data_IF_294235615905
#
_entry.id   IF_294235615905
#
_cell.length_a   1.000
_cell.length_b   1.000
_cell.length_c   1.000
_cell.angle_alpha   90.00
_cell.angle_beta   90.00
_cell.angle_gamma   90.00
#
_symmetry.space_group_name_H-M   'P 1'
#
loop_
_entity.id
_entity.type
_entity.pdbx_description
1 polymer ?
#
# COMPACT_ATOMS: atom_id res chain seq x y z
N UNK A 1 -20.45 19.01 3.40
CA UNK A 1 -19.23 18.99 4.61
C UNK A 1 -20.04 20.03 5.91
N UNK A 2 -20.80 20.80 5.72
CA UNK A 2 -21.50 21.47 6.76
C UNK A 2 -22.52 20.55 7.75
N UNK A 3 -23.34 20.26 6.71
CA UNK A 3 -24.69 19.30 7.04
C UNK A 3 -24.09 18.12 7.94
N UNK A 4 -23.08 17.58 7.44
CA UNK A 4 -22.55 16.43 8.74
C UNK A 4 -21.73 16.34 9.62
N UNK A 5 -20.64 17.80 9.71
CA UNK A 5 -20.87 18.32 10.80
C UNK A 5 -21.83 18.76 11.81
N UNK A 6 -22.41 19.40 11.28
CA UNK A 6 -23.96 19.98 12.26
C UNK A 6 -24.71 18.32 13.24
N UNK A 7 -24.82 17.68 11.98
CA UNK A 7 -25.52 15.98 12.98
C UNK A 7 -24.38 15.76 13.76
N UNK A 8 -23.24 15.20 13.78
CA UNK A 8 -21.71 14.49 14.31
C UNK A 8 -22.35 15.97 15.37
N UNK A 9 -22.58 17.07 15.62
CA UNK A 9 -22.35 18.12 16.84
C UNK A 9 -23.47 17.85 17.58
N UNK A 10 -25.01 17.05 16.77
CA UNK A 10 -26.28 16.96 17.64
C UNK A 10 -26.02 15.50 18.28
N UNK A 11 -25.44 15.00 17.33
CA UNK A 11 -25.42 13.23 18.04
C UNK A 11 -24.77 13.55 19.18
N UNK A 12 -23.35 13.89 19.36
CA UNK A 12 -22.57 13.88 20.65
C UNK A 12 -23.35 15.03 21.42
N UNK A 13 -23.89 16.01 21.46
CA UNK A 13 -24.64 16.76 21.81
C UNK A 13 -26.23 16.17 23.12
N UNK A 14 -26.53 15.09 22.12
CA UNK A 14 -27.81 13.95 22.44
C UNK A 14 -27.12 12.77 23.20
N UNK A 15 -26.16 12.64 22.87
CA UNK A 15 -25.48 11.59 23.62
C UNK A 15 -24.95 11.97 25.10
N UNK A 16 -24.48 13.45 25.02
CA UNK A 16 -23.93 13.98 26.55
C UNK A 16 -25.82 14.04 27.40
N UNK A 17 -26.51 14.96 26.68
CA UNK A 17 -27.64 15.22 27.62
C UNK A 17 -28.24 13.56 28.09
N UNK A 18 -28.47 12.50 27.58
CA UNK A 18 -28.79 11.28 27.83
C UNK A 18 -27.66 11.05 28.94
N UNK A 19 -26.60 10.61 29.04
CA UNK A 19 -25.65 10.37 30.01
C UNK A 19 -26.18 11.38 31.19
N UNK A 20 -26.36 12.63 31.06
CA UNK A 20 -26.57 13.59 32.48
C UNK A 20 -28.18 13.24 33.13
N UNK A 21 -28.90 12.58 32.14
CA UNK A 21 -30.47 12.68 32.39
C UNK A 21 -30.80 10.89 32.70
N UNK A 22 -29.70 10.20 32.67
CA UNK A 22 -29.26 8.78 33.47
C UNK A 22 -28.66 8.93 34.75
N UNK A 23 -27.77 10.23 35.16
CA UNK A 23 -27.36 10.59 36.22
C UNK A 23 -27.84 11.35 37.46
N UNK A 24 -29.07 12.35 36.46
CA UNK A 24 -30.10 13.37 37.30
C UNK A 24 -31.77 13.22 37.03
N UNK A 25 -32.16 12.96 38.13
CA UNK A 25 -33.84 12.76 37.90
C UNK A 25 -34.36 14.11 37.53
N UNK A 26 -33.85 14.79 36.70
CA UNK A 26 -34.80 16.36 36.16
C UNK A 26 -35.47 16.13 34.72
N UNK A 27 -36.87 16.64 34.68
CA UNK A 27 -37.99 16.82 34.12
C UNK A 27 -37.19 17.89 32.99
N UNK A 28 -36.32 18.79 33.34
CA UNK A 28 -35.54 19.44 32.26
C UNK A 28 -34.73 19.24 31.63
N UNK A 29 -33.98 18.59 31.88
CA UNK A 29 -32.95 17.22 31.03
C UNK A 29 -33.36 16.43 30.07
N UNK A 30 -34.85 16.17 30.63
CA UNK A 30 -35.07 15.06 29.58
C UNK A 30 -36.40 15.93 29.07
N UNK A 31 -36.38 17.19 28.65
CA UNK A 31 -37.07 17.80 27.77
C UNK A 31 -36.46 18.41 27.35
N UNK A 32 -34.84 18.67 27.17
CA UNK A 32 -33.84 18.56 26.38
C UNK A 32 -32.90 18.04 25.95
N UNK A 33 -33.42 16.70 26.12
CA UNK A 33 -32.98 15.81 25.58
C UNK A 33 -34.18 14.93 24.03
N UNK A 34 -35.68 15.44 24.61
CA UNK A 34 -36.09 14.91 23.74
C UNK A 34 -36.53 16.20 22.44
N UNK A 35 -36.42 17.30 22.80
CA UNK A 35 -35.90 18.56 21.59
C UNK A 35 -34.75 18.62 20.90
N UNK A 36 -33.63 18.28 21.61
CA UNK A 36 -32.70 17.86 20.76
C UNK A 36 -32.93 16.52 19.87
N UNK A 37 -32.90 15.48 20.74
CA UNK A 37 -33.50 14.67 19.49
C UNK A 37 -34.65 14.32 18.52
N UNK A 38 -35.53 15.21 18.85
CA UNK A 38 -36.07 15.64 17.75
C UNK A 38 -35.47 16.56 16.42
N UNK A 39 -34.97 17.26 16.93
CA UNK A 39 -33.62 17.93 16.07
C UNK A 39 -32.91 17.24 15.23
N UNK A 40 -32.23 16.15 15.73
CA UNK A 40 -31.68 15.02 14.92
C UNK A 40 -32.15 14.67 14.09
N UNK A 41 -33.46 14.04 14.40
CA UNK A 41 -34.62 13.08 13.38
C UNK A 41 -34.90 14.43 12.48
N UNK A 42 -34.79 15.86 12.35
CA UNK A 42 -35.59 16.36 11.45
C UNK A 42 -34.07 16.17 10.18
N UNK A 43 -32.65 16.73 10.90
CA UNK A 43 -31.49 17.30 10.56
C UNK A 43 -31.21 15.50 9.33
N UNK A 44 -31.42 14.31 10.06
CA UNK A 44 -31.18 13.02 9.46
C UNK A 44 -32.86 12.89 8.15
N UNK A 45 -33.74 13.36 8.87
CA UNK A 45 -34.63 13.20 7.31
C UNK A 45 -34.72 14.28 6.34
N UNK A 46 -33.55 15.37 6.70
CA UNK A 46 -33.16 16.22 5.81
C UNK A 46 -32.03 15.33 4.99
N UNK A 47 -31.28 15.00 5.26
CA UNK A 47 -30.08 14.57 4.48
C UNK A 47 -30.56 13.91 3.20
N UNK A 48 -30.47 14.26 2.16
CA UNK A 48 -30.64 13.51 0.73
C UNK A 48 -30.03 12.20 0.68
N UNK A 49 -30.27 11.03 1.28
CA UNK A 49 -30.03 9.77 0.77
C UNK A 49 -29.37 9.90 -1.11
N UNK A 50 -28.24 10.35 -0.22
CA UNK A 50 -27.45 9.96 -1.89
C UNK A 50 -27.81 8.75 -2.23
N UNK A 51 -28.12 8.46 -3.50
CA UNK A 51 -28.09 7.16 -3.83
C UNK A 51 -26.86 6.42 -3.40
N UNK A 52 -27.08 5.16 -2.82
CA UNK A 52 -26.21 4.51 -1.55
C UNK A 52 -25.86 3.99 -2.61
N UNK A 53 -24.43 4.58 -3.48
CA UNK A 53 -23.44 3.58 -3.88
C UNK A 53 -22.80 3.14 -3.25
N UNK A 54 -22.68 1.75 -2.84
CA UNK A 54 -22.46 0.64 -1.82
C UNK A 54 -21.18 0.45 -2.64
N UNK A 55 -20.57 1.19 -2.30
CA UNK A 55 -18.34 1.69 -2.09
C UNK A 55 -18.08 0.02 -2.18
N UNK A 56 -17.51 -0.53 -2.75
CA UNK A 56 -17.21 -1.84 -3.06
C UNK A 56 -16.05 -1.42 -2.87
N UNK A 57 -15.04 -2.31 -1.30
CA UNK A 57 -13.17 -2.04 -1.42
C UNK A 57 -13.29 -3.52 -2.37
N UNK A 58 -11.97 -3.53 -3.28
CA UNK A 58 -11.26 -4.49 -3.76
C UNK A 58 -10.56 -5.03 -2.30
N UNK A 59 -10.83 -6.26 -2.34
CA UNK A 59 -9.85 -7.80 -1.29
C UNK A 59 -8.78 -7.68 -2.65
N UNK A 60 -7.57 -6.97 -2.59
CA UNK A 60 -6.48 -6.98 -3.26
C UNK A 60 -5.59 -8.11 -2.56
N UNK A 61 -5.19 -9.29 -3.13
CA UNK A 61 -4.34 -10.33 -2.36
C UNK A 61 -3.64 -10.24 -3.08
N UNK A 62 -2.05 -10.48 -2.74
CA UNK A 62 -0.61 -10.71 -3.27
C UNK A 62 -0.14 -12.17 -3.47
N UNK A 63 0.74 -12.65 -4.16
CA UNK A 63 0.70 -13.81 -4.21
C UNK A 63 1.42 -14.94 -2.57
N UNK A 64 1.28 -15.74 -2.34
CA UNK A 64 1.37 -16.68 -1.14
C UNK A 64 2.78 -16.98 -1.40
N UNK A 65 3.87 -16.19 -1.11
CA UNK A 65 5.66 -17.08 -0.94
C UNK A 65 5.51 -18.45 -0.54
N UNK A 66 4.30 -18.92 0.39
CA UNK A 66 4.41 -20.51 1.40
C UNK A 66 4.44 -21.44 -0.11
N UNK A 67 3.56 -21.24 -1.21
CA UNK A 67 3.15 -21.94 -1.76
C UNK A 67 3.99 -22.42 -3.19
N UNK A 68 4.80 -22.21 -3.17
CA UNK A 68 6.26 -22.36 -4.09
C UNK A 68 7.59 -23.50 -3.49
N UNK A 69 6.57 -24.04 -2.77
CA UNK A 69 7.54 -25.05 -2.30
C UNK A 69 7.18 -26.76 -2.74
N UNK A 70 6.04 -26.30 -2.70
CA UNK A 70 5.52 -28.08 -2.79
C UNK A 70 6.07 -28.83 -5.04
N UNK A 71 7.50 -29.14 -4.30
CA UNK A 71 7.91 -29.82 -5.36
C UNK A 71 9.66 -30.22 -5.69
N UNK A 72 10.46 -29.04 -4.50
CA UNK A 72 11.68 -29.71 -4.18
C UNK A 72 11.45 -29.99 -3.28
N UNK A 73 12.19 -31.63 -2.79
CA UNK A 73 12.47 -32.28 -2.05
C UNK A 73 13.24 -31.21 -0.87
N UNK A 74 12.68 -30.88 0.33
CA UNK A 74 13.51 -30.45 1.27
C UNK A 74 14.96 -30.79 1.55
N UNK A 75 15.88 -30.36 0.89
CA UNK A 75 17.37 -30.42 1.52
C UNK A 75 16.97 -29.35 2.45
N UNK A 76 16.84 -29.69 3.35
CA UNK A 76 17.10 -29.12 4.78
C UNK A 76 18.77 -28.12 4.44
N UNK A 77 18.72 -27.29 4.27
CA UNK A 77 19.72 -25.96 3.97
C UNK A 77 20.10 -26.01 5.59
N UNK A 78 20.36 -26.59 5.98
CA UNK A 78 21.59 -26.08 7.33
C UNK A 78 21.39 -24.48 6.97
N UNK A 79 21.10 -24.02 8.42
CA UNK A 79 21.55 -22.31 8.32
C UNK A 79 23.16 -21.86 8.20
N UNK A 80 23.58 -21.84 6.67
CA UNK A 80 24.98 -21.94 6.99
C UNK A 80 25.59 -20.23 7.65
N UNK A 81 26.03 -20.96 8.45
CA UNK A 81 26.90 -19.67 9.51
C UNK A 81 26.64 -18.03 8.76
N UNK A 82 26.68 -17.60 9.80
CA UNK A 82 26.76 -15.54 9.40
C UNK A 82 25.32 -15.36 8.37
N UNK A 83 24.22 -14.93 9.26
CA UNK A 83 23.42 -13.60 8.45
C UNK A 83 23.68 -13.14 7.35
N UNK A 84 23.85 -13.45 6.05
CA UNK A 84 23.65 -13.18 5.10
C UNK A 84 22.40 -13.27 4.74
N UNK A 85 21.90 -11.83 4.25
CA UNK A 85 20.61 -11.83 3.51
C UNK A 85 20.58 -12.26 2.36
N UNK A 86 19.55 -13.33 1.42
CA UNK A 86 19.74 -13.37 0.35
C UNK A 86 19.66 -12.22 -0.64
N UNK A 87 20.25 -11.79 -1.63
CA UNK A 87 20.21 -10.80 -2.40
C UNK A 87 19.30 -11.35 -3.75
N UNK A 88 18.04 -10.57 -4.01
CA UNK A 88 17.07 -11.08 -4.88
C UNK A 88 17.54 -10.18 -5.92
N UNK A 89 17.83 -9.12 -6.10
CA UNK A 89 18.56 -8.24 -7.01
C UNK A 89 19.32 -7.51 -6.53
N UNK A 90 20.22 -6.63 -7.45
CA UNK A 90 21.56 -6.63 -7.68
C UNK A 90 21.85 -5.68 -8.56
N UNK A 91 22.05 -4.28 -8.41
CA UNK A 91 22.40 -3.38 -9.70
C UNK A 91 23.88 -2.70 -9.11
N UNK A 92 24.65 -2.73 -10.33
CA UNK A 92 25.69 -2.51 -9.88
C UNK A 92 26.30 -1.08 -11.05
N UNK A 93 27.20 -0.25 -11.13
CA UNK A 93 27.56 0.71 -11.63
C UNK A 93 25.97 1.24 -12.78
N UNK A 94 25.13 0.86 -12.73
CA UNK A 94 23.90 0.96 -14.05
C UNK A 94 23.83 2.72 -14.61
N UNK A 95 23.90 2.77 -15.09
CA UNK A 95 23.43 4.08 -16.19
C UNK A 95 22.14 4.02 -17.35
N UNK A 96 21.69 5.51 -17.14
CA UNK A 96 20.98 5.38 -18.30
C UNK A 96 21.02 7.09 -19.10
N UNK A 97 21.52 6.76 -20.18
CA UNK A 97 21.53 8.02 -21.23
C UNK A 97 20.60 8.07 -22.41
N UNK A 98 19.86 9.17 -22.32
CA UNK A 98 19.02 9.86 -23.60
C UNK A 98 19.73 10.95 -24.17
N UNK A 99 19.30 12.04 -24.70
CA UNK A 99 19.62 12.83 -25.01
C UNK A 99 20.32 13.70 -23.93
N UNK A 100 19.64 13.56 -22.61
CA UNK A 100 20.06 13.87 -21.45
C UNK A 100 20.66 13.09 -20.16
N UNK A 101 22.20 12.68 -19.61
CA UNK A 101 22.33 12.01 -18.74
C UNK A 101 20.71 11.64 -17.23
N UNK A 102 19.98 10.49 -17.77
CA UNK A 102 19.19 10.30 -16.47
C UNK A 102 19.63 9.94 -15.35
N UNK A 103 20.63 8.59 -15.39
CA UNK A 103 20.78 8.22 -13.68
C UNK A 103 22.00 7.28 -14.13
N UNK A 104 23.10 8.09 -12.89
CA UNK A 104 24.44 7.95 -13.71
C UNK A 104 24.78 7.20 -11.76
N UNK A 105 25.47 5.99 -12.03
CA UNK A 105 26.42 5.38 -11.36
C UNK A 105 25.60 4.52 -9.70
N UNK A 106 24.39 4.41 -10.83
CA UNK A 106 23.35 3.56 -9.75
C UNK A 106 23.84 2.07 -9.13
N UNK A 107 23.92 2.40 -8.04
CA UNK A 107 24.58 1.46 -7.38
C UNK A 107 23.01 0.95 -5.84
N UNK A 108 22.81 -0.09 -6.24
CA UNK A 108 21.80 -0.91 -4.57
C UNK A 108 21.62 -2.50 -4.75
N UNK A 109 21.41 -3.08 -3.87
CA UNK A 109 21.07 -4.50 -3.62
C UNK A 109 19.41 -4.69 -2.53
N UNK A 110 18.82 -5.15 -3.21
CA UNK A 110 17.32 -5.84 -2.77
C UNK A 110 17.29 -7.14 -2.41
N UNK A 111 16.93 -7.35 -0.76
CA UNK A 111 17.17 -8.62 -0.11
C UNK A 111 15.63 -9.16 0.25
N UNK A 112 16.06 -10.31 0.23
CA UNK A 112 14.68 -11.06 0.35
C UNK A 112 13.77 -10.33 1.54
N UNK A 113 12.53 -10.43 1.15
CA UNK A 113 11.62 -9.91 2.20
C UNK A 113 11.60 -8.22 2.19
N UNK A 114 12.81 -7.32 1.55
CA UNK A 114 12.64 -6.32 2.04
C UNK A 114 11.78 -5.32 0.83
N UNK A 115 11.11 -4.52 1.33
CA UNK A 115 10.18 -3.51 0.41
C UNK A 115 10.86 -2.13 0.14
N UNK A 116 11.15 -1.90 -1.23
CA UNK A 116 12.40 -0.49 -1.65
C UNK A 116 11.07 0.06 -2.39
N UNK A 117 10.94 1.73 -2.31
CA UNK A 117 10.38 2.25 -3.24
C UNK A 117 11.07 3.02 -3.72
N UNK A 118 11.51 3.35 -5.17
CA UNK A 118 12.06 4.30 -5.88
C UNK A 118 11.25 5.80 -6.13
N UNK A 119 11.77 6.71 -5.66
CA UNK A 119 10.93 8.55 -5.49
C UNK A 119 11.65 9.65 -6.15
N UNK A 120 10.77 10.08 -7.46
CA UNK A 120 11.89 11.00 -7.60
C UNK A 120 10.69 11.93 -8.97
N UNK A 121 11.17 12.96 -9.31
CA UNK A 121 10.49 13.64 -10.50
C UNK A 121 10.18 12.88 -11.17
N UNK A 122 9.21 13.36 -12.32
CA UNK A 122 8.99 12.58 -13.95
C UNK A 122 10.14 12.59 -14.64
N UNK A 123 10.63 11.66 -15.60
CA UNK A 123 11.78 11.85 -16.51
C UNK A 123 13.07 11.43 -16.19
N UNK A 124 12.96 11.14 -15.02
CA UNK A 124 14.59 10.89 -14.15
C UNK A 124 14.72 9.44 -14.45
N UNK A 125 14.26 8.48 -15.19
CA UNK A 125 14.74 7.51 -15.70
C UNK A 125 13.93 6.43 -14.80
N UNK A 126 13.38 6.39 -14.06
CA UNK A 126 12.59 5.01 -13.12
C UNK A 126 12.18 4.05 -14.01
N UNK A 127 11.28 4.41 -14.71
CA UNK A 127 10.59 3.47 -15.70
C UNK A 127 11.35 2.66 -16.78
N UNK A 128 12.19 3.11 -17.06
CA UNK A 128 13.05 3.48 -17.51
C UNK A 128 14.17 1.77 -17.10
N UNK A 129 14.52 2.06 -15.69
CA UNK A 129 15.23 1.54 -14.91
C UNK A 129 14.55 0.02 -14.82
N UNK A 130 12.76 -0.17 -14.37
CA UNK A 130 12.08 -1.23 -14.32
C UNK A 130 12.11 -2.25 -15.93
N UNK A 131 12.18 -1.17 -16.67
CA UNK A 131 12.12 -1.72 -18.03
C UNK A 131 13.60 -2.98 -18.40
N UNK A 132 14.51 -1.94 -17.89
CA UNK A 132 15.20 -3.03 -17.92
C UNK A 132 16.19 -3.74 -17.48
N UNK A 133 15.15 -3.75 -15.98
CA UNK A 133 15.68 -4.95 -15.18
C UNK A 133 14.74 -6.29 -15.39
N UNK A 134 12.89 -5.62 -15.75
CA UNK A 134 12.57 -6.70 -16.84
C UNK A 134 12.92 -7.32 -18.21
N UNK A 135 14.29 -6.76 -18.87
CA UNK A 135 14.73 -7.60 -20.00
C UNK A 135 15.32 -8.14 -19.29
N UNK A 136 16.63 -7.96 -18.34
CA UNK A 136 17.03 -9.01 -17.82
C UNK A 136 18.71 -8.77 -18.81
N UNK A 137 18.79 -8.00 -19.64
CA UNK A 137 20.08 -8.16 -20.67
C UNK A 137 21.13 -7.06 -20.33
N UNK A 138 21.10 -6.50 -19.42
CA UNK A 138 22.10 -5.21 -18.67
C UNK A 138 23.21 -5.91 -17.90
N UNK A 139 24.12 -6.39 -18.21
CA UNK A 139 25.18 -6.97 -17.02
C UNK A 139 24.86 -6.30 -15.62
N UNK A 140 24.75 -4.51 -15.58
CA UNK A 140 25.38 -4.34 -14.87
C UNK A 140 23.60 -4.58 -13.42
N UNK A 141 22.85 -5.49 -14.21
CA UNK A 141 21.54 -5.33 -13.64
C UNK A 141 21.63 -7.26 -13.42
N UNK A 142 21.44 -7.69 -11.93
CA UNK A 142 21.92 -9.10 -12.17
C UNK A 142 20.01 -9.31 -10.78
N UNK A 143 19.41 -9.96 -11.57
CA UNK A 143 18.21 -10.99 -10.48
C UNK A 143 19.04 -12.35 -10.32
N UNK A 144 18.40 -12.80 -8.91
CA UNK A 144 18.69 -14.07 -8.59
C UNK A 144 18.09 -15.22 -9.22
N UNK A 145 18.37 -16.19 -9.95
CA UNK A 145 18.00 -16.84 -11.16
C UNK A 145 17.02 -17.93 -10.20
N UNK A 146 16.71 -18.28 -9.23
CA UNK A 146 15.94 -18.93 -8.58
C UNK A 146 14.39 -17.87 -8.16
N UNK A 147 14.26 -16.83 -8.37
CA UNK A 147 13.66 -16.05 -8.20
C UNK A 147 12.90 -15.81 -8.95
N UNK A 148 11.31 -16.02 -8.64
CA UNK A 148 9.92 -15.70 -9.65
C UNK A 148 9.63 -14.35 -9.20
N UNK A 149 9.77 -14.00 -10.11
CA UNK A 149 8.98 -12.24 -10.16
C UNK A 149 7.74 -12.11 -11.21
N UNK A 150 6.72 -11.59 -10.33
CA UNK A 150 5.44 -10.42 -11.32
C UNK A 150 6.66 -8.81 -11.26
N UNK A 151 5.31 -8.49 -12.33
CA UNK A 151 5.66 -7.13 -12.45
C UNK A 151 4.26 -6.69 -13.04
N UNK A 152 3.59 -5.19 -11.80
CA UNK A 152 2.53 -4.59 -12.49
C UNK A 152 3.17 -3.57 -13.12
N UNK A 153 3.28 -3.16 -14.82
CA UNK A 153 3.60 -2.31 -15.47
C UNK A 153 2.70 -1.55 -15.84
N UNK A 154 2.89 0.25 -16.36
CA UNK A 154 2.74 0.97 -16.40
C UNK A 154 2.87 0.88 -18.10
N UNK A 155 3.24 -0.03 -18.69
CA UNK A 155 3.61 -0.20 -20.21
C UNK A 155 2.68 -1.94 -20.73
N UNK A 156 1.10 -0.88 -20.76
CA UNK A 156 0.12 -2.42 -20.49
C UNK A 156 0.29 -2.54 -21.59
N UNK A 157 0.94 -1.61 -23.62
CA UNK A 157 0.59 -2.96 -24.34
C UNK A 157 1.66 -4.02 -24.49
N UNK A 158 2.69 -4.25 -23.53
CA UNK A 158 3.70 -5.12 -23.74
C UNK A 158 3.47 -6.58 -22.69
N UNK A 159 2.09 -6.32 -22.39
CA UNK A 159 2.21 -8.19 -21.66
C UNK A 159 1.07 -8.66 -21.45
N UNK A 160 0.13 -8.02 -21.62
CA UNK A 160 -1.39 -7.95 -22.10
C UNK A 160 -1.98 -8.05 -23.66
N UNK A 161 -2.79 -8.87 -24.03
CA UNK A 161 -3.33 -8.80 -25.68
C UNK A 161 -4.54 -7.89 -25.15
N UNK A 162 -4.24 -6.72 -25.82
CA UNK A 162 -5.33 -5.55 -25.63
C UNK A 162 -7.01 -6.17 -26.57
N UNK A 163 -6.65 -7.69 -27.70
CA UNK A 163 -7.58 -8.04 -28.53
C UNK A 163 -8.18 -8.75 -27.86
N UNK A 164 -8.24 -9.59 -26.67
CA UNK A 164 -8.82 -10.70 -25.78
C UNK A 164 -9.90 -10.37 -24.89
N UNK A 165 -10.41 -10.96 -25.13
CA UNK A 165 -11.54 -10.61 -23.89
C UNK A 165 -10.56 -10.81 -22.53
N UNK A 166 -11.06 -10.24 -21.51
CA UNK A 166 -10.79 -10.85 -20.21
C UNK A 166 -10.30 -12.20 -19.49
N UNK A 167 -11.80 -12.78 -19.87
CA UNK A 167 -11.54 -14.58 -19.86
C UNK A 167 -10.52 -15.50 -20.87
N UNK A 168 -10.44 -14.55 -21.92
CA UNK A 168 -9.28 -15.77 -22.68
C UNK A 168 -7.99 -14.98 -21.61
N UNK A 169 -7.86 -14.13 -21.57
CA UNK A 169 -6.11 -13.21 -20.67
C UNK A 169 -6.59 -14.59 -19.86
N UNK A 170 -7.57 -14.67 -18.91
CA UNK A 170 -7.49 -15.27 -17.42
C UNK A 170 -7.40 -16.62 -17.63
N UNK A 171 -7.93 -17.02 -18.89
CA UNK A 171 -7.36 -18.48 -18.92
C UNK A 171 -6.37 -19.13 -19.65
N UNK A 172 -5.29 -18.22 -20.01
CA UNK A 172 -3.98 -18.17 -20.95
C UNK A 172 -2.61 -18.43 -19.40
N UNK A 173 -3.50 -17.62 -18.31
CA UNK A 173 -2.88 -17.46 -16.85
C UNK A 173 -3.46 -18.86 -16.25
N UNK A 174 -4.13 -19.67 -16.68
CA UNK A 174 -4.37 -21.04 -15.82
C UNK A 174 -5.39 -21.33 -15.43
N UNK A 175 -6.45 -19.82 -15.12
CA UNK A 175 -7.87 -19.63 -14.20
C UNK A 175 -8.79 -20.95 -15.16
N UNK A 176 -9.86 -21.14 -14.42
CA UNK A 176 -10.84 -22.45 -14.71
C UNK A 176 -11.56 -22.07 -15.72
N UNK A 177 -12.89 -22.25 -15.12
CA UNK A 177 -14.07 -22.07 -15.69
C UNK A 177 -14.59 -20.63 -15.55
N UNK A 178 -15.54 -20.05 -17.03
CA UNK A 178 -15.74 -18.58 -16.80
C UNK A 178 -16.86 -18.04 -15.42
N UNK A 179 -17.03 -19.01 -15.06
CA UNK A 179 -18.21 -18.83 -13.53
C UNK A 179 -16.96 -18.71 -12.63
N UNK A 180 -16.07 -19.51 -12.51
CA UNK A 180 -15.05 -19.35 -11.52
C UNK A 180 -13.97 -17.73 -11.51
N UNK A 181 -14.03 -17.69 -12.97
CA UNK A 181 -13.19 -15.99 -13.17
C UNK A 181 -13.94 -15.02 -12.82
N UNK A 182 -15.13 -14.83 -12.91
CA UNK A 182 -16.13 -14.12 -12.40
C UNK A 182 -16.21 -13.99 -11.07
N UNK A 183 -16.33 -14.90 -10.44
CA UNK A 183 -16.28 -14.75 -9.23
C UNK A 183 -15.16 -14.28 -8.45
N UNK A 184 -13.55 -14.95 -8.96
CA UNK A 184 -12.39 -14.05 -8.40
C UNK A 184 -12.91 -13.24 -9.31
N UNK A 185 -12.26 -12.26 -10.16
CA UNK A 185 -12.93 -10.96 -10.15
C UNK A 185 -13.69 -10.26 -9.67
N UNK A 186 -14.57 -10.92 -8.99
CA UNK A 186 -15.79 -9.85 -8.34
C UNK A 186 -15.12 -9.46 -7.06
N UNK A 187 -13.65 -10.17 -6.11
CA UNK A 187 -13.15 -9.56 -5.44
C UNK A 187 -12.49 -8.46 -5.59
N UNK A 188 -12.14 -8.42 -6.35
CA UNK A 188 -11.28 -6.85 -7.15
C UNK A 188 -11.88 -5.63 -8.01
N UNK A 189 -13.31 -5.77 -7.64
CA UNK A 189 -14.67 -4.83 -7.77
C UNK A 189 -14.81 -5.39 -9.27
N UNK A 190 -14.27 -6.17 -9.76
CA UNK A 190 -14.98 -6.47 -11.27
C UNK A 190 -16.22 -6.99 -11.70
N UNK A 191 -16.94 -6.25 -12.46
CA UNK A 191 -18.12 -6.54 -12.68
C UNK A 191 -18.49 -8.28 -13.51
N UNK A 192 -19.21 -8.64 -13.17
CA UNK A 192 -19.17 -9.99 -14.30
C UNK A 192 -19.39 -9.93 -15.83
N UNK A 193 -19.53 -8.68 -16.33
CA UNK A 193 -19.52 -8.29 -17.43
C UNK A 193 -18.46 -8.06 -18.43
N UNK A 194 -17.39 -7.74 -17.70
CA UNK A 194 -16.19 -7.56 -17.35
C UNK A 194 -15.14 -8.64 -18.26
N UNK A 195 -15.78 -9.94 -17.29
CA UNK A 195 -15.15 -11.34 -18.21
C UNK A 195 -15.21 -10.99 -19.93
N UNK A 196 -16.14 -10.51 -20.16
CA UNK A 196 -16.77 -10.65 -21.75
C UNK A 196 -16.10 -9.28 -22.50
N UNK A 197 -15.65 -8.48 -21.75
CA UNK A 197 -14.97 -7.33 -22.65
C UNK A 197 -13.70 -7.83 -22.87
N UNK A 198 -13.37 -6.51 -23.62
CA UNK A 198 -11.88 -6.41 -24.63
C UNK A 198 -10.82 -6.16 -23.21
N UNK A 199 -9.76 -6.24 -23.27
CA UNK A 199 -9.00 -5.83 -22.07
C UNK A 199 -8.86 -4.30 -22.78
N UNK A 200 -8.56 -3.96 -24.08
CA UNK A 200 -8.74 -2.78 -24.11
C UNK A 200 -9.27 -1.78 -23.98
N UNK A 201 -10.68 -2.44 -23.76
CA UNK A 201 -11.90 -1.61 -23.40
C UNK A 201 -12.20 -1.15 -21.87
N UNK A 202 -11.15 -1.95 -21.28
CA UNK A 202 -11.33 -1.37 -19.89
C UNK A 202 -10.75 -0.30 -19.60
N UNK A 203 -11.52 0.10 -18.55
CA UNK A 203 -10.98 1.72 -18.02
C UNK A 203 -9.17 1.22 -17.60
N UNK A 204 -8.63 2.24 -16.98
CA UNK A 204 -7.06 2.42 -16.69
C UNK A 204 -7.42 1.42 -15.00
N UNK A 205 -8.29 1.73 -14.37
CA UNK A 205 -8.41 1.31 -13.41
C UNK A 205 -9.05 -0.27 -12.88
N UNK A 206 -9.67 -0.11 -14.06
CA UNK A 206 -10.41 -1.84 -14.72
C UNK A 206 -8.99 -2.51 -14.67
N UNK A 207 -8.43 -2.04 -15.74
CA UNK A 207 -6.90 -3.01 -15.92
C UNK A 207 -5.80 -3.21 -14.93
N UNK A 208 -5.12 -2.12 -14.31
CA UNK A 208 -4.55 -2.40 -13.01
C UNK A 208 -5.20 -3.59 -12.16
N UNK A 209 -6.35 -3.23 -11.61
CA UNK A 209 -7.15 -4.36 -10.82
C UNK A 209 -6.89 -5.98 -11.37
N UNK A 210 -7.25 -5.93 -12.51
CA UNK A 210 -7.30 -7.16 -13.73
C UNK A 210 -5.96 -7.80 -13.68
N UNK A 211 -4.69 -6.71 -13.92
CA UNK A 211 -3.50 -7.11 -13.49
C UNK A 211 -2.97 -7.82 -12.11
N UNK A 212 -3.31 -6.70 -10.99
CA UNK A 212 -3.10 -7.22 -9.51
C UNK A 212 -3.90 -8.75 -9.70
N UNK A 213 -5.27 -9.10 -9.62
CA UNK A 213 -5.53 -10.51 -9.60
C UNK A 213 -4.42 -10.79 -10.47
N UNK A 214 -3.93 -11.01 -11.49
CA UNK A 214 -3.27 -12.22 -12.19
C UNK A 214 -2.16 -12.50 -11.63
N UNK A 215 -1.26 -11.59 -10.47
CA UNK A 215 -0.37 -10.95 -9.81
C UNK A 215 -0.55 -12.41 -9.02
N UNK A 216 -1.95 -12.36 -8.25
CA UNK A 216 -2.31 -12.84 -6.94
C UNK A 216 -1.51 -14.32 -6.96
N UNK A 217 -2.17 -14.93 -8.14
CA UNK A 217 -1.76 -16.46 -8.44
C UNK A 217 -0.53 -16.61 -9.02
N UNK A 218 0.44 -15.69 -9.21
CA UNK A 218 1.42 -15.94 -10.01
C UNK A 218 2.45 -16.68 -9.09
N UNK A 219 2.70 -16.92 -7.64
CA UNK A 219 3.70 -17.30 -6.88
C UNK A 219 4.78 -16.47 -6.97
N UNK A 220 4.68 -14.99 -7.15
CA UNK A 220 5.87 -14.75 -7.31
C UNK A 220 6.55 -14.21 -6.08
N UNK A 221 8.05 -14.17 -5.78
CA UNK A 221 8.43 -14.12 -4.54
C UNK A 221 8.99 -12.72 -4.55
N UNK A 222 9.22 -11.71 -6.02
CA UNK A 222 9.78 -10.53 -5.77
C UNK A 222 8.52 -9.69 -6.63
N UNK A 223 7.98 -8.96 -6.72
CA UNK A 223 7.17 -8.04 -6.83
C UNK A 223 7.69 -6.73 -7.29
N UNK A 224 7.72 -6.25 -8.64
CA UNK A 224 7.66 -4.90 -9.56
C UNK A 224 7.06 -4.23 -9.75
N UNK A 225 6.92 -3.37 -9.25
CA UNK A 225 5.41 -2.00 -9.48
C UNK A 225 5.36 -1.06 -9.66
N UNK A 226 5.10 -0.84 -11.04
CA UNK A 226 5.63 0.77 -11.69
C UNK A 226 4.09 1.39 -11.60
N UNK A 227 4.00 2.69 -10.47
CA UNK A 227 3.08 3.31 -10.61
C UNK A 227 1.90 2.67 -10.45
N UNK A 228 2.05 2.15 -9.20
CA UNK A 228 0.99 0.99 -8.84
C UNK A 228 -0.88 1.36 -8.30
N UNK A 229 -0.75 2.30 -8.30
CA UNK A 229 -1.45 3.65 -7.44
C UNK A 229 -2.28 4.18 -8.72
N UNK A 230 -1.63 4.01 -9.76
CA UNK A 230 -2.13 4.93 -10.75
C UNK A 230 -3.78 4.39 -11.46
N UNK A 231 -4.50 5.29 -11.54
CA UNK A 231 -5.94 4.77 -12.18
C UNK A 231 -6.73 4.32 -11.24
N UNK A 232 -6.43 4.04 -9.44
CA UNK A 232 -7.19 3.27 -9.04
C UNK A 232 -7.31 4.67 -7.63
N UNK A 233 -8.93 4.46 -7.98
CA UNK A 233 -9.78 5.38 -6.42
C UNK A 233 -8.94 5.25 -5.33
N UNK A 234 -9.53 5.97 -4.20
CA UNK A 234 -8.70 5.97 -3.08
C UNK A 234 -9.19 4.49 -2.37
N UNK A 235 -10.23 3.67 -2.48
CA UNK A 235 -10.47 2.51 -1.91
C UNK A 235 -9.24 1.41 -2.45
N UNK A 236 -9.30 1.34 -3.54
CA UNK A 236 -8.27 0.44 -4.31
C UNK A 236 -6.75 0.91 -4.04
N UNK A 237 -6.72 1.86 -4.16
CA UNK A 237 -5.46 2.53 -3.36
C UNK A 237 -4.61 2.15 -2.13
N UNK A 238 -5.72 2.17 -0.95
CA UNK A 238 -5.96 1.74 0.58
C UNK A 238 -5.61 0.36 0.62
N UNK A 239 -6.50 -0.54 -0.08
CA UNK A 239 -6.53 -1.83 -0.60
C UNK A 239 -5.05 -2.57 -1.02
N UNK A 240 -4.65 -1.82 -1.74
CA UNK A 240 -3.39 -2.13 -2.48
C UNK A 240 -2.42 -1.95 -1.04
N UNK A 241 -1.99 -0.76 -0.59
CA UNK A 241 -0.92 -0.46 0.38
C UNK A 241 -1.61 -1.60 1.74
N UNK A 242 -2.37 -1.64 2.05
CA UNK A 242 -2.60 -2.64 3.20
C UNK A 242 -2.18 -4.37 2.44
N UNK A 243 -2.76 -4.62 0.81
CA UNK A 243 -1.62 -5.87 0.48
C UNK A 243 -0.34 -5.57 0.57
N UNK A 244 0.32 -4.87 -0.05
CA UNK A 244 2.02 -4.73 -0.19
C UNK A 244 2.04 -4.74 1.47
N UNK A 245 1.64 -3.96 2.23
CA UNK A 245 2.34 -4.06 3.57
C UNK A 245 2.59 -5.52 4.55
N UNK A 246 0.98 -6.00 3.79
CA UNK A 246 1.24 -7.76 4.68
C UNK A 246 1.58 -8.41 3.92
N UNK A 247 2.35 -8.23 2.41
CA UNK A 247 3.06 -8.94 1.62
C UNK A 247 4.75 -9.83 2.63
N UNK A 248 4.44 -11.10 2.15
CA UNK A 248 6.07 -10.93 2.88
C UNK A 248 7.28 -11.49 1.96
N UNK A 249 6.98 -11.17 0.69
CA UNK A 249 8.01 -11.24 -0.17
C UNK A 249 8.49 -9.95 0.00
N UNK A 250 9.67 -9.90 -1.26
CA UNK A 250 10.40 -8.32 -1.64
C UNK A 250 9.63 -7.74 -2.81
N UNK A 251 9.13 -6.48 -1.89
CA UNK A 251 8.76 -5.51 -3.63
C UNK A 251 9.49 -4.40 -4.00
N UNK A 252 10.03 -3.73 -5.25
CA UNK A 252 10.65 -2.59 -5.70
C UNK A 252 9.24 -2.35 -6.32
N UNK A 253 8.99 -1.28 -5.75
CA UNK A 253 7.62 0.14 -6.46
C UNK A 253 8.67 1.30 -6.80
N UNK A 254 7.66 1.57 -7.80
CA UNK A 254 8.03 3.40 -8.53
C UNK A 254 7.25 3.79 -7.88
N UNK A 255 6.75 4.91 -7.51
CA UNK A 255 5.62 5.73 -7.11
C UNK A 255 6.13 7.22 -7.23
N UNK A 256 5.15 7.91 -7.35
CA UNK A 256 4.98 9.19 -6.98
C UNK A 256 4.14 9.42 -5.69
N UNK A 257 3.42 8.40 -5.08
CA UNK A 257 2.64 8.31 -3.94
C UNK A 257 3.02 8.39 -2.73
N UNK A 258 2.92 9.15 -1.74
CA UNK A 258 3.92 9.75 -1.18
C UNK A 258 3.49 8.37 0.43
N UNK A 259 2.17 8.36 0.07
CA UNK A 259 1.81 7.62 1.09
C UNK A 259 2.02 5.95 1.11
N UNK A 260 2.08 5.49 -0.24
CA UNK A 260 2.49 4.34 -0.60
C UNK A 260 3.93 3.76 0.06
N UNK A 261 4.83 4.76 -0.52
CA UNK A 261 5.98 4.53 -0.22
C UNK A 261 6.51 4.85 1.31
N UNK A 262 5.36 5.66 1.80
CA UNK A 262 5.82 6.04 3.32
C UNK A 262 4.90 4.80 4.29
N UNK A 263 4.27 4.37 4.05
CA UNK A 263 3.29 3.40 4.44
C UNK A 263 4.09 1.61 4.30
N UNK A 264 4.21 1.39 3.03
CA UNK A 264 5.22 0.14 2.56
C UNK A 264 6.23 -0.30 2.72
N UNK A 265 7.01 0.68 2.31
CA UNK A 265 8.36 0.95 1.98
C UNK A 265 9.60 0.58 3.36
N UNK A 266 10.31 0.03 3.48
CA UNK A 266 11.67 -0.36 4.50
C UNK A 266 12.59 1.00 4.11
N UNK A 267 13.22 1.01 2.98
CA UNK A 267 13.53 1.84 2.51
C UNK A 267 13.34 2.47 0.93
N UNK A 268 13.77 3.78 1.20
CA UNK A 268 13.47 4.62 -0.41
C UNK A 268 14.72 4.81 -1.00
N UNK A 269 14.84 4.41 -2.03
CA UNK A 269 15.51 5.28 -3.22
C UNK A 269 15.33 6.61 -3.96
N UNK A 270 15.50 7.39 -3.29
CA UNK A 270 15.68 8.70 -3.93
C UNK A 270 16.36 9.12 -5.33
N UNK A 271 15.72 9.60 -6.14
CA UNK A 271 16.29 10.37 -7.09
C UNK A 271 16.49 11.51 -7.45
N UNK A 272 17.58 12.17 -7.52
CA UNK A 272 18.27 13.47 -7.14
C UNK A 272 19.35 13.75 -8.21
N UNK A 273 19.73 14.52 -8.48
CA UNK A 273 20.17 15.12 -9.21
C UNK A 273 21.03 13.99 -10.35
N UNK A 274 20.36 13.16 -11.01
CA UNK A 274 20.54 11.97 -12.17
C UNK A 274 21.80 10.84 -10.92
N UNK A 275 21.29 10.64 -9.71
CA UNK A 275 21.64 10.06 -8.44
C UNK A 275 20.92 9.26 -7.84
N UNK A 276 21.27 8.30 -7.17
CA UNK A 276 20.34 7.26 -6.13
C UNK A 276 20.70 7.04 -5.23
N UNK A 277 20.13 7.99 -3.88
CA UNK A 277 20.08 7.94 -2.47
C UNK A 277 19.43 7.24 -1.63
N UNK A 278 19.81 5.66 -1.10
CA UNK A 278 19.21 4.97 -0.80
C UNK A 278 18.94 5.82 0.77
N UNK A 279 17.80 5.81 1.10
CA UNK A 279 17.45 6.29 2.87
C UNK A 279 16.36 5.30 3.62
N UNK A 280 16.30 5.21 4.79
CA UNK A 280 15.35 4.69 5.34
C UNK A 280 14.09 5.38 5.47
N UNK A 281 12.72 4.91 5.58
CA UNK A 281 11.50 5.51 5.05
C UNK A 281 11.02 6.52 6.21
N UNK A 282 11.45 5.95 6.95
CA UNK A 282 11.90 7.02 8.23
C UNK A 282 12.07 8.60 8.32
N UNK A 283 13.45 8.68 7.19
CA UNK A 283 14.04 9.50 6.95
C UNK A 283 13.35 10.05 5.67
N UNK A 284 12.72 9.57 5.19
CA UNK A 284 12.04 10.19 4.22
C UNK A 284 10.62 10.92 4.57
N UNK A 285 10.37 10.08 5.22
CA UNK A 285 8.73 11.46 5.84
C UNK A 285 9.54 12.28 6.40
N UNK A 286 10.11 12.03 7.29
CA UNK A 286 10.94 13.13 8.04
C UNK A 286 11.29 14.30 7.09
N UNK A 287 11.96 14.33 6.13
CA UNK A 287 12.40 14.77 5.20
C UNK A 287 11.35 15.69 4.01
N UNK A 288 9.97 14.80 3.40
CA UNK A 288 8.93 15.38 2.85
C UNK A 288 8.10 16.11 3.99
N UNK A 289 8.07 15.57 5.17
CA UNK A 289 6.90 16.46 6.24
C UNK A 289 7.57 18.01 6.47
N UNK A 290 9.43 17.93 6.57
CA UNK A 290 9.76 19.16 6.83
C UNK A 290 9.78 19.74 5.91
N UNK A 291 9.48 20.08 4.38
CA UNK A 291 9.35 20.01 3.31
C UNK A 291 8.11 20.75 3.10
N UNK A 292 6.98 20.11 2.98
CA UNK A 292 5.76 20.28 2.75
C UNK A 292 4.85 20.32 3.91
N UNK A 293 4.89 20.29 5.53
CA UNK A 293 3.63 19.98 6.37
C UNK A 293 4.35 20.89 7.37
N UNK A 294 3.58 21.06 8.16
CA UNK A 294 3.40 21.84 9.45
C UNK A 294 3.98 21.27 10.49
N UNK A 295 5.09 22.42 11.32
CA UNK A 295 5.69 21.93 12.65
C UNK A 295 5.34 20.96 13.92
N UNK A 296 4.32 21.36 13.39
CA UNK A 296 3.57 20.09 14.90
C UNK A 296 3.78 18.78 14.44
N UNK A 297 3.61 18.35 13.41
CA UNK A 297 4.51 16.89 12.88
C UNK A 297 5.50 16.38 13.36
N UNK A 298 6.29 17.47 13.30
CA UNK A 298 7.99 17.28 14.03
C UNK A 298 8.14 16.87 14.72
N UNK A 299 7.41 17.83 15.82
CA UNK A 299 7.19 17.52 17.27
C UNK A 299 6.57 16.08 18.00
N UNK A 300 5.82 15.77 17.08
CA UNK A 300 4.61 14.59 16.79
C UNK A 300 6.06 13.51 16.82
N UNK A 301 6.67 13.20 15.73
CA UNK A 301 7.51 12.64 15.42
C UNK A 301 9.02 12.46 16.53
N UNK A 302 9.22 13.64 16.55
CA UNK A 302 9.91 13.52 17.80
C UNK A 302 9.37 13.09 19.06
N UNK A 303 8.47 13.39 19.73
CA UNK A 303 8.14 12.73 21.17
C UNK A 303 7.90 11.09 20.49
N UNK A 304 7.21 10.73 19.57
CA UNK A 304 7.34 9.51 19.39
C UNK A 304 8.69 8.61 19.41
N UNK A 305 9.67 9.23 18.75
CA UNK A 305 11.37 8.61 18.81
C UNK A 305 11.49 8.55 20.12
N UNK A 306 11.15 9.95 21.27
CA UNK A 306 11.88 9.31 22.64
C UNK A 306 11.02 8.11 23.14
N UNK A 307 9.78 8.18 22.64
CA UNK A 307 8.62 6.97 23.35
C UNK A 307 9.00 5.85 23.33
N UNK A 308 9.77 5.36 21.82
CA UNK A 308 10.23 4.42 21.37
C UNK A 308 11.65 3.92 22.15
N UNK A 309 12.69 5.04 22.08
CA UNK A 309 13.84 4.88 22.97
C UNK A 309 13.61 4.47 24.41
N UNK A 310 12.53 4.97 25.05
CA UNK A 310 12.30 4.69 26.54
C UNK A 310 11.64 3.29 26.52
N UNK A 311 10.72 3.27 25.75
CA UNK A 311 10.08 1.41 25.56
C UNK A 311 11.23 0.43 25.29
N UNK A 312 12.25 0.45 24.47
CA UNK A 312 13.42 -0.12 24.54
C UNK A 312 14.13 -0.53 25.46
N UNK A 313 14.46 0.86 26.41
CA UNK A 313 15.31 0.73 27.27
C UNK A 313 14.35 -0.22 28.65
N UNK A 314 13.33 0.43 28.97
CA UNK A 314 12.16 -0.35 29.76
C UNK A 314 12.47 -1.60 29.83
N UNK A 315 12.12 -2.46 28.17
CA UNK A 315 12.17 -3.62 27.91
C UNK A 315 13.35 -4.22 28.02
N UNK A 316 14.84 -3.54 28.74
CA UNK A 316 15.81 -4.19 28.65
C UNK A 316 16.13 -4.43 30.11
N UNK A 317 15.57 -3.65 31.04
CA UNK A 317 15.05 -3.44 32.80
C UNK A 317 14.39 -4.46 33.03
N UNK A 318 13.61 -5.06 32.20
CA UNK A 318 12.38 -5.72 32.86
C UNK A 318 10.94 -4.97 33.34
N UNK A 319 11.33 -3.48 33.25
CA UNK A 319 9.89 -3.20 33.71
C UNK A 319 8.72 -2.95 33.13
N UNK A 320 8.12 -3.86 32.92
CA UNK A 320 6.57 -3.68 32.23
C UNK A 320 5.67 -3.29 32.06
N UNK A 321 5.75 -2.32 33.60
CA UNK A 321 4.37 -1.32 33.88
C UNK A 321 4.94 -0.27 33.47
N UNK A 322 6.39 0.48 33.02
CA UNK A 322 6.90 1.36 32.42
C UNK A 322 6.53 1.36 31.06
N UNK A 323 6.54 -0.12 30.48
CA UNK A 323 6.95 -0.24 29.00
C UNK A 323 4.85 -0.05 28.76
N UNK A 324 3.79 -0.42 29.50
CA UNK A 324 2.67 -0.47 29.27
C UNK A 324 2.26 0.85 29.09
N UNK A 325 2.60 1.54 30.49
CA UNK A 325 2.30 3.07 30.27
C UNK A 325 3.03 3.98 28.92
N UNK A 326 4.09 3.56 28.33
CA UNK A 326 5.03 4.70 27.60
C UNK A 326 4.03 4.13 26.09
N UNK A 327 3.62 2.71 25.76
CA UNK A 327 2.89 2.32 24.75
C UNK A 327 1.64 3.17 24.73
N UNK A 328 0.69 2.99 25.75
CA UNK A 328 -0.12 3.92 26.16
C UNK A 328 -0.01 5.33 25.37
N UNK A 329 0.81 6.30 25.63
CA UNK A 329 1.56 7.48 25.79
C UNK A 329 1.81 7.35 23.99
N UNK A 330 2.37 6.09 23.42
CA UNK A 330 2.05 5.95 22.08
C UNK A 330 1.00 6.33 21.30
N UNK A 331 0.43 5.64 21.91
CA UNK A 331 -0.83 5.29 21.16
C UNK A 331 -2.09 6.29 21.11
N UNK A 332 -1.47 7.67 21.71
CA UNK A 332 -2.27 9.05 21.66
C UNK A 332 -1.25 9.75 20.81
N UNK A 333 -0.55 9.54 20.42
CA UNK A 333 0.32 10.36 19.19
C UNK A 333 0.36 9.69 18.00
N UNK A 334 -0.26 8.57 17.87
CA UNK A 334 -0.59 7.99 16.33
C UNK A 334 -1.80 8.10 15.86
N UNK A 335 -3.02 8.92 16.77
CA UNK A 335 -3.92 9.00 16.81
C UNK A 335 -4.53 10.50 16.09
N UNK A 336 -3.26 10.99 15.52
CA UNK A 336 -3.80 12.91 14.80
C UNK A 336 -2.81 12.04 13.56
#
# INVERSE_FOLDING_TARGET
>A
MEEQEEIARTERMVEILRKRASDMVNPEIGQAVNAKQSQLDRLLARQIKAPFIEVREPEIVLPDVSTGIEGAEQEETTPDAAGAERTVLKITDYQVEFDKDLLQNVNFELHAGEKVAIVGANGTGKTTLIRDILKNDNPSIQIDENTRYACLSQLQGESVDEDKTVYQVMQDHGFGSKESIKEYLAKYCLEAEVADQKVGQLSGGEQNLLQLAMIAESGAELLILDEPTSHLDIYGQTALENAVAEYKGTVLMVSHDFYLAANCADYVLLVEDNTVRRMRTRNFRRMVYEKYFDSKYLEADRRRQELETLITAAFRRDDFAAVEKLCSDLETIDGF
#
